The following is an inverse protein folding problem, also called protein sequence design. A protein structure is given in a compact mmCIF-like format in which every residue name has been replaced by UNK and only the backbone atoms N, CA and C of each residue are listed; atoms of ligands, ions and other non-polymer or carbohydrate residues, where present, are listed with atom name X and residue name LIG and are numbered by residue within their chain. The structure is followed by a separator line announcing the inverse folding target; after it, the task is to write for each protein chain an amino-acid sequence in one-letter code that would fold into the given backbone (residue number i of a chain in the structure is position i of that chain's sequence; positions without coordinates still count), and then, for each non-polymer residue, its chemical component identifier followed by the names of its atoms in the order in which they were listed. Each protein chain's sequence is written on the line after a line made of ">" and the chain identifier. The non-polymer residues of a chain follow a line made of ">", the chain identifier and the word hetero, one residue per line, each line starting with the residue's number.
data_IF_614535621881
#
_entry.id   IF_614535621881
#
_cell.length_a   1.000
_cell.length_b   1.000
_cell.length_c   1.000
_cell.angle_alpha   90.00
_cell.angle_beta   90.00
_cell.angle_gamma   90.00
#
_symmetry.space_group_name_H-M   'P 1'
#
loop_
_entity.id
_entity.type
_entity.pdbx_description
1 polymer ?
#
# COMPACT_ATOMS: atom_id res chain seq x y z
N UNK A 1 -10.08 7.52 2.57
CA UNK A 1 -8.88 7.68 1.96
C UNK A 1 -7.64 6.54 2.24
N UNK A 2 -6.96 6.70 1.12
CA UNK A 2 -5.89 5.54 0.34
C UNK A 2 -5.00 4.77 1.99
N UNK A 3 -4.27 5.56 2.98
CA UNK A 3 -3.93 5.45 3.69
C UNK A 3 -4.86 4.51 4.98
N UNK A 4 -6.09 4.80 5.29
CA UNK A 4 -6.60 4.06 6.07
C UNK A 4 -7.00 3.20 5.60
N UNK A 5 -7.24 2.71 4.46
CA UNK A 5 -7.41 1.57 3.96
C UNK A 5 -6.24 0.77 3.95
N UNK A 6 -5.49 0.92 3.51
CA UNK A 6 -4.06 0.20 3.85
C UNK A 6 -3.53 -0.31 5.16
N UNK A 7 -4.41 0.80 6.48
CA UNK A 7 -3.81 0.52 7.50
C UNK A 7 -5.16 -0.66 7.90
N UNK A 8 -6.39 -1.02 7.71
CA UNK A 8 -7.38 -1.84 7.79
C UNK A 8 -6.83 -3.09 7.18
N UNK A 9 -6.33 -3.12 5.79
CA UNK A 9 -5.52 -4.28 5.17
C UNK A 9 -4.82 -4.68 6.10
N UNK A 10 -3.86 -4.38 6.79
CA UNK A 10 -2.86 -4.28 7.87
C UNK A 10 -3.39 -5.02 8.72
N UNK A 11 -4.46 -4.29 9.21
CA UNK A 11 -4.84 -4.87 10.41
C UNK A 11 -5.62 -6.21 10.24
N UNK A 12 -6.18 -6.26 8.95
CA UNK A 12 -7.15 -7.67 8.71
C UNK A 12 -5.72 -8.77 8.19
N UNK A 13 -4.98 -8.92 7.89
CA UNK A 13 -4.17 -9.72 7.26
C UNK A 13 -2.91 -10.42 8.05
N UNK A 14 -2.62 -9.21 8.82
CA UNK A 14 -1.27 -9.18 9.46
C UNK A 14 -1.55 -10.33 10.76
N UNK A 15 -0.85 -11.06 10.81
CA UNK A 15 -0.34 -12.16 12.25
C UNK A 15 -0.36 -11.74 13.12
N UNK A 16 0.52 -10.68 13.34
CA UNK A 16 0.88 -9.78 14.64
C UNK A 16 -1.03 -9.14 15.18
N UNK A 17 -1.82 -8.94 14.25
CA UNK A 17 -3.23 -8.61 15.14
C UNK A 17 -3.95 -9.49 15.03
N UNK A 18 -3.78 -10.62 14.64
CA UNK A 18 -4.65 -12.03 14.51
C UNK A 18 -5.90 -11.98 15.70
N UNK A 19 -5.23 -11.96 17.16
CA UNK A 19 -5.91 -11.90 18.15
C UNK A 19 -6.77 -10.83 18.40
N UNK A 20 -6.65 -9.27 17.48
CA UNK A 20 -7.30 -8.25 18.06
C UNK A 20 -8.11 -8.21 16.80
N UNK A 21 -8.98 -9.38 16.40
CA UNK A 21 -9.73 -8.85 15.24
C UNK A 21 -11.17 -8.81 15.83
N UNK A 22 -12.01 -8.71 17.28
CA UNK A 22 -12.89 -8.78 17.51
C UNK A 22 -12.79 -7.13 18.15
N UNK A 23 -11.96 -6.91 18.71
CA UNK A 23 -11.23 -5.55 18.77
C UNK A 23 -11.56 -4.56 17.71
N UNK A 24 -10.96 -4.78 16.66
CA UNK A 24 -10.81 -3.80 15.36
C UNK A 24 -12.24 -3.86 14.10
N UNK A 25 -12.70 -5.06 14.78
CA UNK A 25 -13.60 -5.34 13.57
C UNK A 25 -14.89 -5.28 13.59
N UNK A 26 -15.63 -5.38 15.16
CA UNK A 26 -16.98 -6.08 15.73
C UNK A 26 -17.62 -4.83 15.40
N UNK A 27 -19.18 -5.26 14.75
CA UNK A 27 -19.82 -4.49 14.08
C UNK A 27 -19.46 -3.73 12.74
N UNK A 28 -18.92 -4.25 11.67
CA UNK A 28 -18.53 -4.26 10.64
C UNK A 28 -18.50 -5.79 9.59
N UNK A 29 -18.97 -5.37 8.47
CA UNK A 29 -19.85 -6.73 8.01
C UNK A 29 -18.40 -7.37 7.75
N UNK A 30 -17.02 -7.02 7.46
CA UNK A 30 -16.08 -8.14 7.37
C UNK A 30 -15.60 -8.60 8.59
N UNK A 31 -16.19 -8.51 10.19
CA UNK A 31 -16.21 -9.17 10.98
C UNK A 31 -17.18 -10.70 10.92
N UNK A 32 -18.40 -10.13 10.66
CA UNK A 32 -19.48 -11.25 10.14
C UNK A 32 -19.53 -12.28 9.25
N UNK A 33 -18.25 -11.67 7.87
CA UNK A 33 -17.82 -12.35 6.96
C UNK A 33 -16.22 -12.27 6.66
N UNK A 34 -15.55 -13.34 7.65
CA UNK A 34 -14.43 -13.11 7.89
C UNK A 34 -13.80 -14.29 6.87
N UNK A 35 -12.42 -13.75 5.94
CA UNK A 35 -11.68 -14.47 4.68
C UNK A 35 -11.28 -15.94 5.78
N UNK A 36 -10.82 -16.56 4.68
CA UNK A 36 -9.77 -17.74 5.27
C UNK A 36 -8.43 -17.05 5.71
N UNK A 37 -8.12 -16.25 4.79
CA UNK A 37 -6.67 -15.63 5.05
C UNK A 37 -6.46 -14.29 6.22
N UNK A 38 -7.55 -14.18 6.44
CA UNK A 38 -7.12 -13.34 7.89
C UNK A 38 -6.43 -13.78 8.63
N UNK A 39 -5.33 -12.96 9.16
CA UNK A 39 -4.24 -13.11 10.06
C UNK A 39 -3.27 -14.13 9.49
N UNK A 40 -3.11 -13.94 8.53
CA UNK A 40 -2.31 -15.11 7.94
C UNK A 40 -0.70 -14.84 7.81
N UNK A 41 -0.62 -13.68 7.21
CA UNK A 41 0.87 -13.07 6.55
C UNK A 41 1.31 -12.25 7.81
N UNK A 42 2.44 -12.65 7.98
CA UNK A 42 3.62 -11.25 7.91
C UNK A 42 3.79 -9.89 6.99
N UNK A 43 3.04 -8.95 7.52
CA UNK A 43 3.13 -7.66 6.79
C UNK A 43 4.15 -6.82 6.91
N UNK A 44 4.88 -6.59 5.56
CA UNK A 44 6.02 -5.79 4.81
C UNK A 44 5.31 -3.96 4.41
N UNK A 45 5.11 -3.31 5.43
CA UNK A 45 4.16 -2.10 4.79
C UNK A 45 5.40 -1.11 4.74
N UNK A 46 5.63 -0.06 3.38
CA UNK A 46 6.53 0.76 3.05
C UNK A 46 5.40 1.70 2.29
N UNK A 47 5.87 3.03 2.90
CA UNK A 47 5.19 3.94 2.62
C UNK A 47 6.36 4.59 1.72
N UNK A 48 6.34 5.37 0.53
CA UNK A 48 7.52 6.46 -0.27
C UNK A 48 7.23 7.55 -0.01
N UNK A 49 6.38 8.23 0.97
CA UNK A 49 5.99 9.68 0.93
C UNK A 49 7.38 10.15 1.81
N UNK A 50 7.81 9.39 2.40
CA UNK A 50 8.71 10.23 3.02
C UNK A 50 10.52 9.61 2.47
N UNK A 51 10.89 9.29 1.50
CA UNK A 51 12.01 9.30 0.63
C UNK A 51 11.82 10.64 -0.05
N UNK A 52 13.52 11.38 0.37
CA UNK A 52 13.95 12.90 0.02
C UNK A 52 14.03 12.59 -1.68
N UNK A 53 13.40 13.49 -2.14
CA UNK A 53 13.06 13.66 -3.76
C UNK A 53 14.59 14.39 -4.59
N UNK A 54 15.11 15.09 -3.65
CA UNK A 54 16.36 15.40 -3.93
C UNK A 54 17.56 14.48 -4.52
N UNK A 55 17.94 14.49 -5.93
CA UNK A 55 18.47 13.30 -7.08
C UNK A 55 19.48 12.76 -5.83
N UNK A 56 20.36 13.81 -5.31
CA UNK A 56 21.69 13.40 -4.66
C UNK A 56 21.25 12.30 -3.17
N UNK A 57 20.29 12.76 -2.74
CA UNK A 57 20.17 11.97 -1.64
C UNK A 57 19.11 10.91 -1.48
N UNK A 58 18.10 10.80 -2.33
CA UNK A 58 17.24 10.26 -2.95
C UNK A 58 17.56 8.42 -2.62
N UNK A 59 18.86 7.90 -3.52
CA UNK A 59 19.11 6.71 -3.19
C UNK A 59 19.28 6.16 -2.21
N UNK A 60 20.15 6.99 -1.11
CA UNK A 60 20.51 6.98 0.27
C UNK A 60 19.10 7.15 1.17
N UNK A 61 18.25 7.96 1.07
CA UNK A 61 17.10 8.13 1.53
C UNK A 61 16.13 6.91 1.64
N UNK A 62 16.05 6.09 0.12
CA UNK A 62 15.61 4.96 -0.12
C UNK A 62 15.73 3.68 0.54
N UNK A 63 17.00 3.76 0.77
CA UNK A 63 17.83 2.90 1.14
C UNK A 63 17.57 2.47 2.75
N UNK A 64 17.89 4.19 3.38
CA UNK A 64 17.83 3.57 4.83
C UNK A 64 16.28 3.28 5.09
N UNK A 65 14.74 4.20 4.68
CA UNK A 65 13.74 3.80 4.87
C UNK A 65 13.74 2.20 4.71
N UNK A 66 14.23 1.69 3.97
CA UNK A 66 13.99 0.01 3.33
C UNK A 66 14.39 -0.96 4.65
N UNK A 67 15.81 0.00 5.04
CA UNK A 67 16.25 -0.91 6.17
C UNK A 67 15.52 -0.77 7.43
N UNK A 68 15.51 0.35 7.78
CA UNK A 68 14.65 1.03 8.77
C UNK A 68 13.38 -0.11 8.92
N UNK A 69 12.44 -0.34 7.90
CA UNK A 69 11.50 -1.02 7.39
C UNK A 69 11.63 -2.76 7.99
N UNK A 70 13.00 -3.05 7.66
CA UNK A 70 13.47 -4.31 7.08
C UNK A 70 13.33 -4.86 8.76
N UNK A 71 14.36 -3.91 9.68
CA UNK A 71 14.95 -4.16 10.57
C UNK A 71 13.36 -4.08 11.86
N UNK A 72 12.51 -3.35 11.70
CA UNK A 72 11.14 -3.52 12.53
C UNK A 72 10.46 -4.77 12.34
N UNK A 73 10.69 -4.87 11.01
CA UNK A 73 10.12 -5.85 10.42
C UNK A 73 10.39 -7.56 11.65
N UNK A 74 11.67 -7.49 11.33
CA UNK A 74 12.57 -8.67 11.96
C UNK A 74 12.24 -8.61 13.47
N UNK A 75 12.20 -7.18 14.13
CA UNK A 75 12.07 -6.92 15.55
C UNK A 75 10.30 -7.69 15.79
N UNK A 76 9.26 -7.03 15.01
CA UNK A 76 7.89 -7.28 15.16
C UNK A 76 7.41 -8.93 15.27
N UNK A 77 8.48 -9.43 14.16
CA UNK A 77 8.03 -10.91 13.64
C UNK A 77 8.94 -11.95 14.19
N UNK A 78 10.08 -11.12 15.49
CA UNK A 78 11.16 -11.92 15.99
C UNK A 78 10.64 -13.29 16.72
N UNK A 79 9.16 -13.58 17.31
CA UNK A 79 8.52 -15.01 17.70
C UNK A 79 8.15 -15.95 16.42
N UNK A 80 7.48 -15.24 15.01
CA UNK A 80 7.19 -16.30 13.75
C UNK A 80 8.54 -16.60 12.99
N UNK A 81 9.26 -15.89 13.41
CA UNK A 81 10.98 -16.24 12.71
C UNK A 81 12.06 -17.13 13.67
N UNK A 82 11.39 -17.13 15.01
CA UNK A 82 12.39 -17.79 15.87
C UNK A 82 12.71 -19.39 15.46
N UNK A 83 11.96 -19.72 15.04
CA UNK A 83 11.95 -21.52 14.33
C UNK A 83 12.93 -21.40 13.22
N UNK A 84 14.18 -20.33 12.81
CA UNK A 84 14.98 -20.55 11.91
C UNK A 84 16.39 -20.23 12.35
N UNK A 85 17.55 -21.56 12.67
CA UNK A 85 18.44 -21.00 13.42
C UNK A 85 19.04 -19.94 12.79
N UNK A 86 19.11 -18.68 12.04
CA UNK A 86 20.16 -18.27 11.15
C UNK A 86 19.19 -17.10 11.37
N UNK A 87 18.48 -16.61 12.01
CA UNK A 87 17.38 -15.17 11.93
C UNK A 87 18.36 -14.17 12.12
N UNK A 88 20.00 -14.47 13.35
CA UNK A 88 20.47 -12.66 13.55
C UNK A 88 21.13 -12.78 12.20
N UNK A 89 21.86 -14.07 11.18
CA UNK A 89 22.65 -13.63 10.69
C UNK A 89 21.95 -12.73 9.74
N UNK A 90 20.98 -13.13 9.52
CA UNK A 90 20.09 -12.60 8.29
C UNK A 90 19.67 -11.05 8.53
N UNK A 91 19.54 -10.45 10.16
CA UNK A 91 19.20 -9.64 10.30
C UNK A 91 21.05 -8.52 10.49
N UNK A 92 21.32 -9.54 10.44
CA UNK A 92 23.27 -8.53 10.91
C UNK A 92 23.34 -8.20 9.19
N UNK A 93 23.16 -9.08 8.26
CA UNK A 93 23.06 -8.85 7.02
C UNK A 93 22.41 -7.90 6.24
N UNK A 94 21.01 -7.63 7.00
CA UNK A 94 20.61 -6.39 6.68
C UNK A 94 21.06 -5.13 7.22
N UNK A 95 21.59 -4.68 8.05
CA UNK A 95 21.93 -4.04 8.92
C UNK A 95 23.07 -3.42 8.23
N UNK A 96 24.37 -4.35 7.36
CA UNK A 96 25.81 -3.78 6.76
C UNK A 96 25.08 -4.10 5.60
N UNK A 97 24.30 -4.08 5.11
CA UNK A 97 23.85 -4.08 3.41
C UNK A 97 24.04 -2.28 2.86
N UNK A 98 24.59 -2.42 1.58
CA UNK A 98 24.78 -1.14 0.99
C UNK A 98 23.19 -1.01 -0.20
N UNK A 99 22.83 -2.03 -0.11
CA UNK A 99 21.51 -1.79 -1.59
C UNK A 99 19.95 -2.36 -0.99
N UNK A 100 18.92 -1.09 -0.99
CA UNK A 100 17.69 -1.21 -0.60
C UNK A 100 17.13 -3.55 -1.05
N UNK A 101 17.78 -3.41 -2.57
CA UNK A 101 17.70 -4.62 -3.37
C UNK A 101 17.81 -5.98 -2.84
N UNK A 102 19.34 -5.70 -2.05
CA UNK A 102 19.95 -6.70 -1.22
C UNK A 102 19.13 -7.03 -0.37
N UNK A 103 18.92 -5.86 0.78
CA UNK A 103 18.24 -5.45 1.92
C UNK A 103 17.03 -6.58 1.70
N UNK A 104 16.21 -6.17 0.74
CA UNK A 104 14.66 -6.83 0.09
C UNK A 104 15.14 -8.59 -0.01
N UNK A 105 16.24 -8.86 -1.05
CA UNK A 105 16.33 -9.93 -1.42
C UNK A 105 16.12 -10.95 0.17
N UNK A 106 17.34 -10.43 0.73
CA UNK A 106 17.78 -11.21 2.06
C UNK A 106 16.69 -11.07 2.97
N UNK A 107 15.51 -10.35 3.37
CA UNK A 107 14.28 -10.53 3.69
C UNK A 107 13.92 -11.35 3.94
N UNK A 108 13.33 -11.71 1.98
CA UNK A 108 12.53 -12.56 1.09
C UNK A 108 13.39 -13.99 1.53
N UNK A 109 14.59 -13.76 1.51
CA UNK A 109 14.96 -15.10 1.78
C UNK A 109 14.77 -15.95 3.40
N UNK A 110 15.38 -14.75 4.33
CA UNK A 110 14.98 -15.39 5.52
C UNK A 110 13.00 -15.69 5.93
N UNK A 111 12.60 -14.52 5.19
CA UNK A 111 10.88 -15.38 5.26
C UNK A 111 10.99 -16.79 4.79
N UNK A 112 11.11 -16.74 3.67
CA UNK A 112 11.35 -17.91 2.62
C UNK A 112 11.94 -19.43 3.47
N UNK A 113 13.28 -19.42 4.19
CA UNK A 113 13.69 -20.40 4.94
C UNK A 113 12.80 -20.54 6.02
N UNK A 114 12.54 -19.63 6.80
CA UNK A 114 11.34 -19.63 8.15
C UNK A 114 10.53 -20.47 7.60
N UNK A 115 9.78 -20.03 6.19
CA UNK A 115 8.13 -20.80 5.65
C UNK A 115 7.34 -20.18 6.26
N UNK A 116 7.33 -18.84 5.95
CA UNK A 116 6.47 -17.91 6.42
C UNK A 116 5.99 -16.63 4.77
N UNK A 117 4.77 -16.43 4.99
CA UNK A 117 4.09 -16.29 3.82
C UNK A 117 4.11 -14.80 4.59
N UNK A 118 4.87 -13.77 3.41
CA UNK A 118 4.82 -12.40 3.48
C UNK A 118 3.46 -11.74 2.33
N UNK A 119 2.63 -10.68 3.12
CA UNK A 119 1.83 -9.83 2.24
C UNK A 119 2.56 -7.96 1.90
N UNK A 120 3.17 -8.01 1.24
CA UNK A 120 3.57 -6.41 1.08
C UNK A 120 2.47 -5.30 0.52
N UNK A 121 2.65 -4.18 1.29
CA UNK A 121 1.95 -3.56 1.29
C UNK A 121 2.94 -1.98 0.56
N UNK A 122 2.38 -1.28 -0.28
CA UNK A 122 3.51 -0.07 -0.76
C UNK A 122 2.59 0.87 -1.08
N UNK A 123 2.76 2.05 -0.54
CA UNK A 123 2.02 3.33 -0.40
C UNK A 123 2.57 4.44 -1.12
N UNK A 124 2.52 5.22 -1.68
CA UNK A 124 2.66 6.25 -2.15
C UNK A 124 4.18 5.73 -3.01
N UNK A 125 4.06 4.73 -3.66
CA UNK A 125 5.15 3.74 -4.97
C UNK A 125 5.83 5.31 -5.84
N UNK A 126 4.74 5.85 -6.03
CA UNK A 126 5.45 7.12 -6.73
C UNK A 126 5.55 8.49 -6.64
N UNK A 127 5.52 8.54 -5.39
CA UNK A 127 6.21 10.02 -4.75
C UNK A 127 7.20 10.88 -5.64
N UNK A 128 8.32 9.96 -5.23
CA UNK A 128 9.49 10.37 -5.44
C UNK A 128 9.93 10.67 -6.56
N UNK A 129 9.47 10.01 -7.38
CA UNK A 129 9.65 9.34 -8.71
C UNK A 129 8.59 11.01 -9.63
N UNK A 130 7.59 11.45 -8.99
CA UNK A 130 6.78 12.63 -9.66
C UNK A 130 7.37 13.78 -9.64
N UNK A 131 8.39 13.53 -8.33
CA UNK A 131 8.80 14.78 -8.12
C UNK A 131 9.91 15.36 -8.89
N UNK A 132 10.94 14.38 -9.31
CA UNK A 132 12.09 14.05 -10.07
C UNK A 132 11.19 14.90 -11.73
N UNK A 133 10.52 14.16 -11.59
CA UNK A 133 9.81 14.01 -13.04
C UNK A 133 9.08 15.78 -13.39
N UNK A 134 8.85 16.23 -12.02
CA UNK A 134 7.99 17.71 -12.59
C UNK A 134 9.58 18.67 -12.05
N UNK A 135 10.26 18.66 -11.10
CA UNK A 135 11.65 19.00 -10.60
C UNK A 135 12.95 19.36 -11.89
N UNK A 136 13.15 18.02 -12.52
CA UNK A 136 14.78 17.62 -12.65
C UNK A 136 14.60 17.32 -14.66
N UNK A 137 13.25 16.97 -14.55
CA UNK A 137 13.03 16.85 -15.79
C UNK A 137 12.85 15.02 -16.09
N UNK A 138 12.58 14.54 -17.67
CA UNK A 138 12.36 13.24 -18.40
C UNK A 138 13.54 12.05 -17.96
N UNK A 139 14.89 12.79 -18.56
CA UNK A 139 15.88 12.24 -18.58
C UNK A 139 16.79 11.52 -17.27
N UNK A 140 16.48 12.30 -15.73
CA UNK A 140 16.90 11.56 -14.69
C UNK A 140 15.65 11.00 -14.14
N UNK A 141 14.65 11.06 -14.47
CA UNK A 141 13.35 10.41 -14.00
C UNK A 141 14.12 8.64 -14.94
N UNK A 142 13.84 8.55 -16.26
CA UNK A 142 14.66 7.67 -16.98
C UNK A 142 15.87 6.97 -16.33
N UNK A 143 17.01 7.13 -15.92
CA UNK A 143 18.05 6.97 -15.42
C UNK A 143 17.79 6.23 -14.09
N UNK A 144 16.57 6.57 -13.50
CA UNK A 144 16.41 5.91 -12.12
C UNK A 144 15.37 4.99 -12.18
N UNK A 145 14.16 4.97 -13.66
CA UNK A 145 13.41 4.05 -13.66
C UNK A 145 13.55 2.70 -14.73
N UNK A 146 14.60 2.95 -15.71
CA UNK A 146 14.97 2.45 -17.08
C UNK A 146 16.76 2.15 -16.18
N UNK A 147 17.32 1.01 -17.38
CA UNK A 147 18.34 0.52 -17.24
C UNK A 147 18.85 -0.18 -15.88
N UNK A 148 19.99 -0.14 -14.74
CA UNK A 148 20.47 -0.37 -13.70
C UNK A 148 20.22 0.48 -12.23
N UNK A 149 19.09 0.77 -12.90
CA UNK A 149 18.33 2.75 -11.37
C UNK A 149 17.54 1.15 -10.39
N UNK A 150 18.29 1.71 -9.14
CA UNK A 150 17.80 1.12 -7.80
C UNK A 150 16.38 0.83 -7.69
N UNK A 151 15.66 1.63 -8.26
CA UNK A 151 14.10 1.52 -7.53
C UNK A 151 13.86 0.12 -8.70
N UNK A 152 14.08 0.12 -9.85
CA UNK A 152 13.56 -1.10 -10.34
C UNK A 152 14.53 -2.26 -10.34
N UNK A 153 15.07 -2.22 -9.73
CA UNK A 153 16.20 -3.38 -9.02
C UNK A 153 15.35 -4.34 -8.00
N UNK A 154 14.85 -2.77 -6.66
CA UNK A 154 14.00 -2.90 -6.40
C UNK A 154 12.80 -4.37 -6.20
N UNK A 155 11.75 -3.53 -7.50
CA UNK A 155 10.71 -4.39 -7.78
C UNK A 155 10.78 -5.38 -8.64
N UNK A 156 12.04 -5.79 -9.06
CA UNK A 156 12.14 -6.95 -9.77
C UNK A 156 12.55 -7.65 -8.72
N UNK A 157 13.30 -7.42 -7.49
CA UNK A 157 13.47 -8.39 -6.31
C UNK A 157 11.92 -8.58 -5.42
N UNK A 158 10.85 -7.63 -5.59
CA UNK A 158 9.29 -7.80 -5.23
C UNK A 158 8.67 -9.09 -6.08
N UNK A 159 9.48 -8.77 -7.42
CA UNK A 159 8.65 -9.73 -8.32
C UNK A 159 9.33 -11.28 -8.14
N UNK A 160 10.70 -11.38 -8.03
CA UNK A 160 10.87 -12.40 -7.42
C UNK A 160 10.65 -13.20 -6.61
N UNK A 161 10.45 -12.26 -5.27
CA UNK A 161 10.02 -12.89 -4.17
C UNK A 161 8.70 -13.16 -4.43
N UNK A 162 8.06 -13.40 -5.73
CA UNK A 162 6.26 -13.85 -6.07
C UNK A 162 6.44 -14.95 -6.91
N UNK A 163 7.99 -15.20 -7.27
CA UNK A 163 7.92 -16.39 -8.28
C UNK A 163 8.96 -17.58 -7.49
N UNK A 164 8.50 -19.28 -8.47
CA UNK A 164 8.84 -20.05 -7.91
C UNK A 164 8.92 -20.65 -6.27
N UNK A 165 8.98 -22.20 -6.39
CA UNK A 165 8.55 -23.27 -4.88
C UNK A 165 9.08 -22.83 -3.77
N UNK A 166 8.19 -22.14 -3.06
CA UNK A 166 8.31 -21.64 -1.61
C UNK A 166 8.19 -20.27 -1.90
N UNK A 167 7.58 -19.42 -2.49
CA UNK A 167 8.09 -17.37 -3.16
C UNK A 167 7.58 -17.50 -1.56
N UNK A 168 8.27 -16.16 -0.58
CA UNK A 168 7.49 -16.05 0.35
C UNK A 168 6.11 -14.90 -0.11
N UNK A 169 6.37 -13.76 -0.90
CA UNK A 169 5.01 -13.11 -1.51
C UNK A 169 3.88 -13.73 -1.88
N UNK A 170 3.20 -13.69 -0.95
CA UNK A 170 1.84 -14.38 -1.42
C UNK A 170 1.02 -13.10 -1.78
N UNK A 171 1.13 -12.20 -1.37
CA UNK A 171 -0.15 -10.86 -1.74
C UNK A 171 0.67 -9.57 -2.08
N UNK A 172 0.53 -9.08 -2.92
CA UNK A 172 0.82 -7.62 -2.91
C UNK A 172 0.08 -6.34 -2.68
N UNK A 173 0.15 -4.94 -2.16
CA UNK A 173 -0.84 -4.26 -2.63
C UNK A 173 0.47 -2.88 -3.10
N UNK A 174 -0.07 -1.96 -3.62
CA UNK A 174 0.44 -0.97 -3.82
C UNK A 174 -0.37 0.53 -4.71
N UNK A 175 -0.23 1.28 -3.84
CA UNK A 175 -0.76 2.50 -4.29
C UNK A 175 -0.09 4.20 -4.30
N UNK A 176 -0.74 4.52 -5.32
CA UNK A 176 0.24 5.44 -5.47
C UNK A 176 -0.77 6.81 -6.60
N UNK A 177 -0.26 7.79 -6.77
CA UNK A 177 -1.21 8.61 -7.83
C UNK A 177 -1.23 8.57 -9.44
N UNK A 178 0.11 8.58 -9.79
CA UNK A 178 0.69 8.56 -11.32
C UNK A 178 0.86 7.17 -12.06
N UNK A 179 0.25 6.60 -13.01
CA UNK A 179 0.17 5.40 -13.93
C UNK A 179 2.06 5.88 -14.52
N UNK A 180 2.27 6.68 -14.50
CA UNK A 180 3.65 6.94 -15.81
C UNK A 180 4.41 5.87 -14.69
N UNK A 181 5.01 6.06 -13.44
CA UNK A 181 5.41 5.28 -13.44
C UNK A 181 5.34 3.98 -12.53
N UNK A 182 4.02 3.59 -13.32
CA UNK A 182 3.73 2.34 -13.10
C UNK A 182 4.50 1.51 -14.20
N UNK A 183 3.87 2.43 -15.81
CA UNK A 183 4.64 1.64 -16.84
C UNK A 183 6.15 1.48 -16.79
N UNK A 184 6.89 2.17 -16.57
CA UNK A 184 8.32 2.33 -16.03
C UNK A 184 8.84 1.09 -15.05
N UNK A 185 7.84 1.09 -14.30
CA UNK A 185 8.24 0.16 -12.84
C UNK A 185 7.55 -1.00 -13.33
N UNK A 186 6.64 -1.32 -14.10
CA UNK A 186 5.76 -2.64 -14.49
C UNK A 186 7.08 -3.33 -15.59
N UNK A 187 7.63 -3.19 -15.64
CA UNK A 187 9.11 -4.07 -16.64
C UNK A 187 9.68 -4.65 -15.41
N UNK A 188 10.03 -4.06 -14.32
CA UNK A 188 10.42 -4.90 -13.13
C UNK A 188 9.05 -5.43 -12.09
N UNK A 189 7.75 -5.30 -12.40
CA UNK A 189 6.91 -5.87 -11.95
C UNK A 189 5.52 -6.00 -12.96
N UNK A 190 5.88 -6.32 -13.52
CA UNK A 190 4.81 -7.11 -14.83
C UNK A 190 3.76 -8.01 -14.44
N UNK A 191 3.61 -8.58 -13.32
CA UNK A 191 2.41 -9.24 -12.79
C UNK A 191 1.56 -8.68 -11.73
N UNK A 192 1.55 -7.40 -11.35
CA UNK A 192 0.38 -6.33 -10.84
C UNK A 192 -0.61 -5.99 -11.69
N UNK A 193 -1.38 -6.52 -11.48
CA UNK A 193 -2.97 -5.55 -12.39
C UNK A 193 -3.23 -4.33 -11.83
N UNK A 194 -3.40 -3.29 -12.65
CA UNK A 194 -4.28 -2.48 -12.41
C UNK A 194 -5.75 -2.39 -11.55
N UNK A 195 -6.19 -2.24 -10.59
CA UNK A 195 -7.43 -2.36 -10.16
C UNK A 195 -8.07 -1.14 -10.19
N UNK A 196 -7.53 0.36 -10.58
CA UNK A 196 -7.90 1.53 -9.74
C UNK A 196 -9.72 1.85 -10.59
N UNK A 197 -9.84 0.99 -11.74
CA UNK A 197 -10.80 1.46 -12.62
C UNK A 197 -11.71 0.45 -12.26
N UNK A 198 -11.40 -0.92 -11.32
CA UNK A 198 -12.49 -1.68 -11.50
C UNK A 198 -13.97 -1.50 -10.90
N UNK A 199 -15.05 -1.76 -11.43
CA UNK A 199 -16.17 -1.49 -10.92
C UNK A 199 -16.37 -1.48 -9.31
N UNK A 200 -15.83 -2.70 -8.98
CA UNK A 200 -15.77 -3.10 -7.27
C UNK A 200 -14.73 -2.82 -6.70
N UNK A 201 -14.20 -1.55 -6.89
CA UNK A 201 -13.65 -0.85 -6.03
C UNK A 201 -13.33 0.32 -6.49
N UNK A 202 -14.71 0.62 -7.47
CA UNK A 202 -14.82 2.68 -7.82
C UNK A 202 -14.95 2.96 -6.40
N UNK A 203 -15.82 2.41 -5.68
CA UNK A 203 -16.37 2.99 -3.88
C UNK A 203 -15.86 3.27 -2.91
N UNK A 204 -14.31 2.51 -2.97
CA UNK A 204 -13.14 2.82 -2.14
C UNK A 204 -12.76 4.21 -2.59
N UNK A 205 -12.85 5.05 -3.28
CA UNK A 205 -12.02 6.35 -4.08
C UNK A 205 -12.85 7.39 -3.64
N UNK A 206 -13.69 7.30 -2.73
CA UNK A 206 -15.10 8.38 -2.24
C UNK A 206 -16.15 7.78 -1.56
N UNK A 207 -16.95 9.01 -1.42
CA UNK A 207 -18.55 8.50 -1.08
C UNK A 207 -19.60 8.08 -2.03
N UNK A 208 -20.19 7.67 -2.00
CA UNK A 208 -21.54 7.27 -2.90
C UNK A 208 -22.53 8.48 -2.19
N UNK A 209 -23.58 8.56 -3.54
CA UNK A 209 -24.75 9.95 -2.83
C UNK A 209 -24.98 9.04 -1.76
N UNK A 210 -25.98 8.00 -1.38
CA UNK A 210 -26.11 7.22 -0.04
C UNK A 210 -25.15 6.92 1.07
N UNK A 211 -24.20 6.82 0.63
CA UNK A 211 -23.05 7.40 2.14
C UNK A 211 -23.10 8.74 2.51
N UNK A 212 -23.53 10.03 1.77
CA UNK A 212 -23.96 11.33 2.01
C UNK A 212 -24.67 11.32 2.40
N UNK A 213 -25.66 10.92 2.23
CA UNK A 213 -27.15 11.07 2.42
C UNK A 213 -27.28 10.82 4.14
N UNK A 214 -26.82 9.42 4.25
CA UNK A 214 -26.93 8.74 5.37
C UNK A 214 -26.24 9.84 6.47
N UNK A 215 -24.84 9.87 6.29
CA UNK A 215 -24.25 11.07 6.98
C UNK A 215 -24.38 12.24 7.29
N UNK A 216 -25.58 12.53 6.38
CA UNK A 216 -26.31 14.18 6.32
C UNK A 216 -27.58 13.97 7.60
N UNK A 217 -28.19 12.71 7.53
CA UNK A 217 -29.51 12.73 8.36
C UNK A 217 -29.20 11.90 9.74
N UNK A 218 -27.85 11.51 9.67
CA UNK A 218 -27.20 11.01 11.12
C UNK A 218 -26.89 12.65 11.86
N UNK A 219 -25.97 13.82 11.16
CA UNK A 219 -25.93 14.61 11.81
C UNK A 219 -27.06 15.35 12.43
N UNK A 220 -28.01 15.67 11.23
CA UNK A 220 -29.33 16.13 11.11
C UNK A 220 -30.11 15.38 12.56
N UNK A 221 -30.37 13.99 12.33
CA UNK A 221 -30.82 13.69 14.00
C UNK A 221 -30.43 13.42 15.10
N UNK A 222 -28.79 14.30 15.59
CA UNK A 222 -28.63 14.76 16.36
C UNK A 222 -28.61 16.36 16.58
N UNK A 223 -29.05 16.90 16.11
CA UNK A 223 -29.41 18.23 15.84
C UNK A 223 -28.05 19.29 15.47
N UNK A 224 -26.88 18.69 14.74
CA UNK A 224 -25.60 19.68 14.08
C UNK A 224 -26.15 20.47 12.99
N UNK A 225 -26.78 19.45 12.10
CA UNK A 225 -27.21 20.24 10.86
C UNK A 225 -29.44 20.64 10.61
N UNK A 226 -29.27 21.87 10.17
CA UNK A 226 -30.60 21.95 10.53
C UNK A 226 -31.25 22.64 8.61
N UNK A 227 -30.07 22.82 7.73
CA UNK A 227 -30.48 22.69 6.58
C UNK A 227 -31.37 21.30 6.13
N UNK A 228 -32.14 21.27 5.14
CA UNK A 228 -32.75 20.49 3.85
C UNK A 228 -31.57 19.35 3.31
N UNK A 229 -31.99 18.10 3.84
CA UNK A 229 -30.74 17.22 3.24
C UNK A 229 -30.53 17.32 1.26
N UNK A 230 -31.69 17.36 0.61
CA UNK A 230 -31.58 17.98 -0.71
C UNK A 230 -30.93 18.95 -1.29
N UNK A 231 -31.08 19.63 -0.15
CA UNK A 231 -30.40 21.13 -0.04
C UNK A 231 -28.74 20.95 -0.22
N UNK A 232 -28.32 20.47 0.83
CA UNK A 232 -27.29 19.97 1.30
C UNK A 232 -26.52 19.03 0.25
N UNK A 233 -27.30 18.11 -0.24
CA UNK A 233 -27.14 17.32 -1.72
C UNK A 233 -26.20 18.14 -3.20
N UNK A 234 -27.65 19.05 -3.00
CA UNK A 234 -26.92 20.14 -4.30
C UNK A 234 -25.66 20.50 -4.31
N UNK A 235 -25.53 21.40 -3.41
CA UNK A 235 -24.72 21.86 -2.98
C UNK A 235 -23.52 21.17 -3.12
N UNK A 236 -23.46 20.17 -2.33
CA UNK A 236 -22.25 19.30 -2.66
C UNK A 236 -21.60 18.39 -3.69
N UNK A 237 -22.80 18.40 -4.61
CA UNK A 237 -22.95 17.62 -5.68
C UNK A 237 -22.40 19.06 -6.86
N UNK A 238 -22.49 19.92 -6.55
CA UNK A 238 -22.19 21.04 -7.76
C UNK A 238 -20.28 21.21 -7.05
N UNK A 239 -19.78 20.82 -6.14
CA UNK A 239 -18.49 21.20 -5.44
C UNK A 239 -17.99 20.27 -5.82
N UNK A 240 -18.05 18.85 -5.52
CA UNK A 240 -17.04 17.81 -4.87
C UNK A 240 -17.80 16.54 -5.30
N UNK A 241 -19.27 16.54 -5.90
CA UNK A 241 -19.87 15.26 -6.40
C UNK A 241 -19.49 14.87 -8.16
N UNK A 242 -20.06 14.55 -8.56
CA UNK A 242 -20.54 13.42 -9.99
C UNK A 242 -18.56 13.00 -10.75
N UNK A 243 -17.67 12.28 -9.84
CA UNK A 243 -16.65 11.97 -10.10
C UNK A 243 -17.32 10.84 -10.45
N UNK A 244 -16.66 10.03 -12.17
CA UNK A 244 -16.88 8.93 -12.15
C UNK A 244 -15.66 8.11 -12.77
N UNK A 245 -15.13 6.92 -11.90
CA UNK A 245 -13.94 6.38 -11.74
C UNK A 245 -14.00 5.22 -13.12
N UNK A 246 -15.30 3.99 -13.21
CA UNK A 246 -14.79 3.40 -13.61
C UNK A 246 -16.26 3.36 -14.85
N UNK A 247 -15.71 3.12 -16.10
CA UNK A 247 -16.25 3.28 -17.18
C UNK A 247 -17.61 2.62 -17.41
N UNK A 248 -17.54 1.20 -16.77
CA UNK A 248 -18.56 0.07 -16.69
C UNK A 248 -19.46 0.55 -15.39
N UNK A 249 -19.27 1.54 -14.47
CA UNK A 249 -19.97 1.60 -13.51
C UNK A 249 -21.09 2.76 -13.96
N UNK A 250 -22.36 3.59 -13.20
CA UNK A 250 -22.67 4.48 -13.08
C UNK A 250 -22.58 4.91 -11.89
N UNK A 251 -22.13 4.59 -10.52
CA UNK A 251 -22.08 5.30 -9.75
C UNK A 251 -21.18 6.50 -9.74
N UNK A 252 -21.89 7.58 -9.45
CA UNK A 252 -20.88 8.64 -9.35
C UNK A 252 -20.45 8.58 -7.69
N UNK A 253 -19.61 9.49 -7.49
CA UNK A 253 -18.82 9.58 -6.38
C UNK A 253 -18.24 11.13 -6.10
N UNK A 254 -18.14 11.47 -4.66
CA UNK A 254 -18.21 12.41 -3.82
C UNK A 254 -16.87 12.43 -3.37
N UNK A 255 -15.95 13.49 -3.89
CA UNK A 255 -14.29 13.28 -3.47
C UNK A 255 -13.92 13.33 -2.30
N UNK A 256 -13.56 12.53 -1.16
CA UNK A 256 -13.49 12.39 0.10
C UNK A 256 -12.55 13.25 0.49
N UNK A 257 -11.39 14.60 -0.51
CA UNK A 257 -10.62 15.37 0.33
C UNK A 257 -11.42 16.80 0.09
N UNK A 258 -12.34 16.66 0.64
CA UNK A 258 -13.45 17.48 1.17
C UNK A 258 -13.38 18.32 2.44
#
# INVERSE_FOLDING_TARGET
>A
GKSLFLSVMEAYYDVFYKDRFEEFFKGTWVYDHPTEERGRYLVLSLNFSVVEPEPAKMETSFHNHIQDAAVAFIQRYSNYLSNYPKKDYFARKIEISRSATDILSTLLLLCKEAQQELYVIIDEYDNFTNTILATVGQEAYLKLTHGPGFFRSFFNALKKGTTGTGAPISRSFITGVSPVTMDDVTSGYNIGKNVSLEPTLNRMLGFTQDDVVEMMEYYRSKGNISHPTDYLVDIISRWYGNYLFSKKDNVRMFNSDM
#
